data_IF_252345220241
#
_entry.id   IF_252345220241
#
_cell.length_a   1.000
_cell.length_b   1.000
_cell.length_c   1.000
_cell.angle_alpha   90.00
_cell.angle_beta   90.00
_cell.angle_gamma   90.00
#
_symmetry.space_group_name_H-M   'P 1'
#
loop_
_entity.id
_entity.type
_entity.pdbx_description
1 polymer ?
#
# COMPACT_ATOMS: atom_id res chain seq x y z
N UNK A 1 -1.43 -8.84 5.32
CA UNK A 1 -2.16 -7.71 6.40
C UNK A 1 -3.32 -8.83 6.98
N UNK A 2 -4.15 -9.22 6.78
CA UNK A 2 -5.61 -9.73 7.45
C UNK A 2 -5.05 -10.80 8.20
N UNK A 3 -3.70 -11.88 8.30
CA UNK A 3 -2.91 -13.17 9.02
C UNK A 3 -2.46 -11.54 10.11
N UNK A 4 -1.79 -10.79 10.01
CA UNK A 4 -1.42 -10.10 11.16
C UNK A 4 -2.30 -9.18 11.70
N UNK A 5 -3.00 -8.66 11.35
CA UNK A 5 -4.36 -8.14 11.96
C UNK A 5 -5.45 -9.16 12.89
N UNK A 6 -5.45 -10.29 12.27
CA UNK A 6 -6.35 -11.65 13.15
C UNK A 6 -5.45 -11.76 14.40
N UNK A 7 -3.58 -11.89 14.24
CA UNK A 7 -3.34 -12.61 15.09
C UNK A 7 -2.98 -11.48 16.48
N UNK A 8 -3.06 -10.18 15.95
CA UNK A 8 -2.80 -9.01 17.23
C UNK A 8 -4.34 -9.36 17.74
N UNK A 9 -5.76 -8.96 17.16
CA UNK A 9 -6.95 -9.20 17.54
C UNK A 9 -7.50 -10.43 18.32
N UNK A 10 -6.86 -11.57 17.77
CA UNK A 10 -7.04 -13.00 18.98
C UNK A 10 -6.50 -12.63 20.35
N UNK A 11 -5.10 -12.44 19.89
CA UNK A 11 -4.35 -11.94 21.22
C UNK A 11 -4.98 -10.92 22.27
N UNK A 12 -5.57 -9.93 21.86
CA UNK A 12 -6.52 -9.00 22.64
C UNK A 12 -7.47 -9.05 23.08
N UNK A 13 -8.44 -10.32 22.02
CA UNK A 13 -9.96 -9.82 22.19
C UNK A 13 -10.37 -11.81 22.58
N UNK A 14 -9.33 -12.41 22.78
CA UNK A 14 -9.33 -13.86 23.02
C UNK A 14 -10.62 -14.73 21.89
N UNK A 15 -10.30 -13.93 20.80
CA UNK A 15 -11.38 -14.18 20.04
C UNK A 15 -10.55 -15.34 19.03
N UNK A 16 -11.31 -16.58 18.44
CA UNK A 16 -10.80 -17.26 17.78
C UNK A 16 -10.26 -16.96 16.14
N UNK A 17 -8.90 -17.26 15.63
CA UNK A 17 -8.08 -16.31 14.97
C UNK A 17 -9.03 -16.52 13.42
N UNK A 18 -9.46 -17.76 13.47
CA UNK A 18 -10.10 -18.03 11.79
C UNK A 18 -11.45 -16.89 11.85
N UNK A 19 -12.38 -16.86 13.08
CA UNK A 19 -13.32 -15.68 13.35
C UNK A 19 -12.85 -14.73 13.01
N UNK A 20 -11.87 -13.99 13.49
CA UNK A 20 -11.54 -12.34 13.05
C UNK A 20 -10.82 -12.66 11.59
N UNK A 21 -9.72 -13.80 11.06
CA UNK A 21 -9.53 -13.91 8.88
C UNK A 21 -10.55 -13.71 8.39
N UNK A 22 -12.19 -13.78 9.35
CA UNK A 22 -13.38 -14.11 8.24
C UNK A 22 -14.00 -12.56 8.69
N UNK A 23 -13.99 -12.08 9.50
CA UNK A 23 -14.98 -10.78 10.27
C UNK A 23 -14.17 -9.90 9.47
N UNK A 24 -13.08 -9.67 9.62
CA UNK A 24 -12.45 -8.39 8.89
C UNK A 24 -12.69 -7.41 7.32
N UNK A 25 -12.86 -8.91 6.48
CA UNK A 25 -13.28 -8.61 5.25
C UNK A 25 -14.21 -8.39 4.69
N UNK A 26 -15.13 -9.54 6.01
CA UNK A 26 -16.90 -9.42 5.54
C UNK A 26 -17.08 -7.90 6.05
N UNK A 27 -16.58 -7.18 7.20
CA UNK A 27 -17.26 -5.80 7.42
C UNK A 27 -16.59 -4.51 6.67
N UNK A 28 -15.79 -4.85 6.55
CA UNK A 28 -14.81 -4.00 4.99
C UNK A 28 -15.75 -3.95 3.45
N UNK A 29 -16.21 -5.18 3.46
CA UNK A 29 -16.99 -5.37 2.06
C UNK A 29 -18.48 -4.42 2.65
N UNK A 30 -19.01 -4.79 3.63
CA UNK A 30 -20.29 -4.71 4.10
C UNK A 30 -20.35 -3.07 3.93
N UNK A 31 -19.44 -2.07 4.52
CA UNK A 31 -19.35 -0.87 4.29
C UNK A 31 -18.94 0.18 3.31
N UNK A 32 -18.36 -0.76 2.69
CA UNK A 32 -17.78 -0.12 1.59
C UNK A 32 -18.92 -0.17 -0.04
N UNK A 33 -19.80 -1.68 0.43
CA UNK A 33 -21.08 -1.30 -0.56
C UNK A 33 -21.94 -0.13 0.07
N UNK A 34 -22.17 0.04 1.10
CA UNK A 34 -23.20 1.18 2.14
C UNK A 34 -22.41 2.22 1.72
N UNK A 35 -20.92 2.66 1.88
CA UNK A 35 -20.81 4.11 2.10
C UNK A 35 -20.22 4.69 0.80
N UNK A 36 -20.06 3.72 -0.20
CA UNK A 36 -19.23 3.92 -1.97
C UNK A 36 -18.30 4.32 -1.52
N UNK A 37 -17.35 5.59 -2.82
CA UNK A 37 -16.06 5.84 -3.01
C UNK A 37 -15.84 7.16 -1.91
N UNK A 38 -16.54 8.10 -1.70
CA UNK A 38 -16.50 8.97 -1.09
C UNK A 38 -16.59 8.98 0.40
N UNK A 39 -17.21 7.90 0.84
CA UNK A 39 -17.29 7.52 2.34
C UNK A 39 -16.14 7.16 2.53
N UNK A 40 -16.18 5.84 2.09
CA UNK A 40 -14.86 4.98 1.92
C UNK A 40 -13.35 6.18 2.30
N UNK A 41 -12.81 7.12 1.47
CA UNK A 41 -11.95 8.08 1.55
C UNK A 41 -11.97 9.08 2.27
N UNK A 42 -13.57 9.27 3.35
CA UNK A 42 -13.63 10.30 4.45
C UNK A 42 -13.32 9.37 5.45
N UNK A 43 -13.69 7.97 5.86
CA UNK A 43 -12.87 7.64 6.49
C UNK A 43 -11.80 6.78 6.49
N UNK A 44 -11.21 6.58 5.68
CA UNK A 44 -9.83 6.62 5.65
C UNK A 44 -8.78 7.74 6.16
N UNK A 45 -9.18 9.14 5.63
CA UNK A 45 -8.66 10.46 6.13
C UNK A 45 -8.69 10.14 7.72
N UNK A 46 -10.14 10.04 8.45
CA UNK A 46 -10.54 9.67 9.25
C UNK A 46 -9.64 8.47 10.31
N UNK A 47 -9.40 7.72 10.33
CA UNK A 47 -8.88 6.55 9.87
C UNK A 47 -6.85 6.72 10.42
N UNK A 48 -6.75 7.36 9.24
CA UNK A 48 -5.24 7.70 9.28
C UNK A 48 -5.11 9.26 10.13
N UNK A 49 -6.04 9.92 10.75
CA UNK A 49 -5.68 10.87 11.14
C UNK A 49 -5.08 10.47 13.00
N UNK A 50 -6.48 9.59 13.13
CA UNK A 50 -6.81 8.79 14.55
C UNK A 50 -5.55 7.46 14.57
N UNK A 51 -5.15 7.41 13.60
CA UNK A 51 -3.82 6.09 13.81
C UNK A 51 -2.42 7.12 14.31
N UNK A 52 -2.63 7.95 13.60
CA UNK A 52 -1.30 9.09 13.38
C UNK A 52 -1.44 9.65 15.05
N UNK A 53 -2.95 10.11 15.28
CA UNK A 53 -2.55 10.40 16.85
C UNK A 53 -1.98 9.02 18.01
N UNK A 54 -2.84 8.34 17.96
CA UNK A 54 -3.09 6.94 18.80
C UNK A 54 -1.24 6.67 18.61
N UNK A 55 -0.36 6.50 17.40
CA UNK A 55 0.93 6.07 17.19
C UNK A 55 1.63 7.42 17.91
N UNK A 56 1.55 8.46 17.96
CA UNK A 56 2.07 9.48 18.17
C UNK A 56 1.94 8.96 20.13
N UNK A 57 0.47 9.00 20.53
CA UNK A 57 0.51 8.83 21.63
C UNK A 57 1.22 7.33 22.75
N UNK A 58 0.66 6.60 21.89
CA UNK A 58 1.38 5.14 22.25
C UNK A 58 3.22 5.42 21.96
N UNK A 59 3.68 6.27 21.34
CA UNK A 59 5.44 6.47 21.09
C UNK A 59 5.53 7.16 22.30
N UNK A 60 4.56 8.22 22.87
CA UNK A 60 4.84 9.06 23.98
C UNK A 60 4.72 8.69 25.47
N UNK A 61 3.88 7.22 25.44
CA UNK A 61 3.50 6.30 26.78
C UNK A 61 4.65 5.46 27.03
N UNK A 62 5.18 5.22 25.60
CA UNK A 62 6.71 4.54 25.79
C UNK A 62 7.74 4.91 26.03
N UNK A 63 8.17 6.36 25.53
CA UNK A 63 9.51 7.60 26.01
C UNK A 63 9.10 7.73 27.13
N UNK A 64 7.65 7.82 27.96
CA UNK A 64 7.63 8.66 29.58
C UNK A 64 7.13 7.81 30.19
N UNK A 65 7.01 6.50 30.27
CA UNK A 65 7.53 4.98 31.08
C UNK A 65 8.54 5.65 31.95
N UNK A 66 8.56 5.63 33.50
CA UNK A 66 9.43 5.72 34.60
C UNK A 66 10.92 4.87 34.31
N UNK A 67 10.85 3.83 33.38
CA UNK A 67 12.31 3.35 32.92
C UNK A 67 13.21 4.09 32.00
N UNK A 68 12.68 5.35 31.42
CA UNK A 68 13.41 5.87 30.37
C UNK A 68 12.87 7.63 30.42
N UNK A 69 13.55 8.05 30.29
CA UNK A 69 13.83 9.57 30.73
C UNK A 69 13.41 10.21 29.09
N UNK A 70 12.60 11.75 29.24
CA UNK A 70 11.71 12.23 28.66
C UNK A 70 12.40 14.01 28.12
N UNK A 71 12.54 13.88 26.83
CA UNK A 71 12.28 15.31 26.25
C UNK A 71 12.43 15.77 24.33
N UNK A 72 12.25 16.72 24.20
CA UNK A 72 12.09 16.95 22.39
C UNK A 72 10.81 17.01 21.88
N UNK A 73 9.66 16.93 22.15
CA UNK A 73 8.70 17.03 21.03
C UNK A 73 7.61 18.65 21.26
N UNK A 74 8.07 19.40 20.68
CA UNK A 74 7.54 21.08 20.70
C UNK A 74 8.09 21.70 19.28
N UNK A 75 6.83 21.60 18.45
CA UNK A 75 7.32 21.80 17.08
C UNK A 75 7.35 21.55 15.68
N UNK A 76 6.22 21.42 15.00
CA UNK A 76 6.00 20.85 13.58
C UNK A 76 4.32 20.89 13.43
N UNK A 77 3.92 21.80 13.28
CA UNK A 77 2.54 21.66 12.24
C UNK A 77 2.43 23.39 11.76
N UNK A 78 2.20 23.55 10.38
CA UNK A 78 1.54 24.66 9.91
C UNK A 78 2.26 23.78 7.77
N UNK A 79 1.87 23.22 7.22
CA UNK A 79 1.76 23.83 5.89
C UNK A 79 0.30 22.90 5.26
N UNK A 80 -0.18 24.39 4.23
CA UNK A 80 -1.43 23.91 3.13
C UNK A 80 -1.06 24.04 1.83
N UNK A 81 -2.08 24.18 0.56
CA UNK A 81 -1.85 22.88 -0.02
C UNK A 81 -1.35 23.70 -1.44
N UNK A 82 0.11 22.90 -2.17
CA UNK A 82 -0.02 23.47 -3.68
C UNK A 82 0.07 21.78 -3.58
N UNK A 83 -0.92 21.41 -3.40
CA UNK A 83 -0.67 19.72 -2.63
C UNK A 83 0.17 18.73 -3.10
N UNK A 84 -0.13 18.05 -4.29
CA UNK A 84 0.00 16.84 -5.26
C UNK A 84 2.03 16.41 -4.97
N UNK A 85 2.29 17.08 -5.46
CA UNK A 85 4.18 17.06 -5.50
C UNK A 85 4.62 16.81 -4.14
N UNK A 86 4.65 17.96 -3.26
CA UNK A 86 5.14 18.04 -2.01
C UNK A 86 4.50 17.12 -0.77
N UNK A 87 3.10 16.53 -0.91
CA UNK A 87 2.05 15.75 -0.86
C UNK A 87 3.11 14.32 -1.04
N UNK A 88 3.42 13.78 -1.95
CA UNK A 88 3.56 12.72 -2.63
C UNK A 88 5.22 12.33 -2.02
N UNK A 89 5.87 13.35 -1.92
CA UNK A 89 7.52 13.69 -1.42
C UNK A 89 7.20 13.66 0.28
N UNK A 90 6.30 13.86 0.59
CA UNK A 90 6.01 13.81 2.43
C UNK A 90 5.21 12.75 2.82
N UNK A 91 4.57 12.61 1.83
CA UNK A 91 4.24 11.03 1.72
C UNK A 91 5.06 9.29 2.12
N UNK A 92 6.13 10.01 1.19
CA UNK A 92 7.47 9.08 0.83
C UNK A 92 8.29 9.09 2.00
N UNK A 93 8.23 10.27 2.70
CA UNK A 93 9.25 10.47 3.41
C UNK A 93 8.67 10.23 5.01
N UNK A 94 7.18 9.78 5.37
CA UNK A 94 6.58 9.77 6.17
C UNK A 94 6.03 8.16 6.22
N UNK A 95 6.44 7.37 5.58
CA UNK A 95 6.03 6.05 5.15
C UNK A 95 7.29 5.34 5.41
N UNK A 96 8.28 6.03 5.36
CA UNK A 96 9.96 5.51 6.14
C UNK A 96 9.79 5.79 7.23
N UNK A 97 9.54 7.16 8.02
CA UNK A 97 9.75 7.63 9.75
C UNK A 97 8.51 7.13 10.35
N UNK A 98 7.90 6.74 9.69
CA UNK A 98 6.54 6.54 11.21
C UNK A 98 6.72 4.95 11.08
N UNK A 99 7.06 4.31 10.26
CA UNK A 99 7.06 2.48 10.54
C UNK A 99 8.38 2.28 11.25
N UNK A 100 9.59 2.96 11.30
CA UNK A 100 10.57 2.56 11.31
C UNK A 100 10.78 3.38 12.82
N UNK A 101 10.27 4.60 12.94
CA UNK A 101 10.34 5.49 14.96
C UNK A 101 9.40 4.18 15.67
N UNK A 102 8.50 3.86 14.89
CA UNK A 102 7.08 3.24 16.09
C UNK A 102 7.97 1.52 16.34
N UNK A 103 8.20 0.90 15.05
CA UNK A 103 9.38 -0.51 15.04
C UNK A 103 10.44 -0.51 15.66
N UNK A 104 11.30 0.39 16.41
CA UNK A 104 12.67 0.40 16.89
C UNK A 104 12.90 0.53 18.08
N UNK A 105 11.27 1.74 18.39
CA UNK A 105 11.18 2.12 20.01
C UNK A 105 9.96 1.12 20.36
N UNK A 106 9.37 0.41 19.52
CA UNK A 106 8.92 -0.57 20.39
C UNK A 106 9.63 -1.98 20.36
N UNK A 107 10.88 -2.37 19.36
CA UNK A 107 11.47 -3.65 19.36
C UNK A 107 12.42 -3.13 20.65
N UNK A 108 13.48 -2.01 20.65
CA UNK A 108 13.97 -1.69 21.75
C UNK A 108 13.36 -2.08 22.99
N UNK A 109 12.14 -1.28 23.25
CA UNK A 109 11.24 -1.40 24.55
C UNK A 109 10.94 -2.92 24.73
N UNK A 110 10.63 -3.53 23.75
CA UNK A 110 10.40 -5.71 23.62
C UNK A 110 11.36 -6.17 24.76
N UNK A 111 13.02 -5.55 23.91
CA UNK A 111 14.23 -6.62 24.36
C UNK A 111 14.34 -6.25 26.22
N UNK A 112 14.02 -4.96 26.36
CA UNK A 112 14.30 -4.30 27.81
C UNK A 112 13.41 -4.94 28.78
N UNK A 113 12.24 -5.17 28.26
CA UNK A 113 11.30 -5.57 29.21
C UNK A 113 10.94 -7.01 29.26
N UNK A 114 11.13 -7.87 28.43
CA UNK A 114 10.96 -9.20 27.99
C UNK A 114 11.59 -10.20 29.37
N UNK A 115 12.12 -9.73 29.96
CA UNK A 115 13.11 -10.07 31.27
C UNK A 115 12.22 -10.08 32.42
N UNK A 116 11.39 -8.65 32.56
CA UNK A 116 10.84 -8.30 33.88
C UNK A 116 9.38 -8.66 33.81
N UNK A 117 8.89 -9.31 35.17
CA UNK A 117 7.86 -9.87 35.82
C UNK A 117 6.72 -8.98 34.70
N UNK A 118 6.90 -7.60 34.43
CA UNK A 118 5.53 -6.41 33.85
C UNK A 118 5.30 -7.54 32.22
N UNK A 119 6.16 -8.08 32.03
CA UNK A 119 6.16 -8.72 30.51
C UNK A 119 5.10 -10.01 30.50
N UNK A 120 4.01 -9.80 29.21
CA UNK A 120 2.81 -10.59 28.92
C UNK A 120 3.41 -12.08 28.64
N UNK A 121 4.65 -12.08 28.74
CA UNK A 121 5.04 -13.59 28.91
C UNK A 121 6.23 -14.32 29.64
N UNK A 122 6.45 -13.44 30.42
CA UNK A 122 7.02 -13.26 31.74
C UNK A 122 6.76 -14.74 32.36
N UNK A 123 7.63 -15.61 33.04
CA UNK A 123 8.88 -15.68 33.01
C UNK A 123 9.69 -16.53 31.62
N UNK A 124 8.73 -16.82 30.47
CA UNK A 124 9.16 -17.29 28.82
C UNK A 124 9.88 -16.22 28.07
N UNK A 125 10.71 -16.69 27.57
CA UNK A 125 11.05 -15.69 26.45
C UNK A 125 9.73 -15.63 25.13
N UNK A 126 9.33 -14.67 24.53
CA UNK A 126 9.18 -15.00 23.27
C UNK A 126 9.29 -15.74 22.30
N UNK A 127 8.53 -16.63 21.68
CA UNK A 127 8.69 -17.65 20.46
C UNK A 127 9.00 -16.77 19.15
N UNK A 128 9.56 -17.72 18.66
CA UNK A 128 9.98 -17.13 16.91
C UNK A 128 8.54 -17.04 16.22
N UNK A 129 7.48 -17.48 16.70
CA UNK A 129 6.14 -17.55 16.41
C UNK A 129 5.60 -16.53 16.59
N UNK A 130 5.38 -16.16 17.85
CA UNK A 130 4.79 -14.92 18.02
C UNK A 130 5.75 -13.67 17.91
N UNK A 131 6.53 -13.68 17.66
CA UNK A 131 7.74 -12.72 16.64
C UNK A 131 7.01 -12.32 15.35
N UNK A 132 7.10 -13.13 14.66
CA UNK A 132 6.72 -13.52 13.07
C UNK A 132 5.13 -13.38 12.75
N UNK A 133 4.24 -13.52 13.83
CA UNK A 133 3.17 -13.21 14.10
C UNK A 133 2.76 -11.57 14.57
N UNK A 134 3.61 -11.12 14.59
CA UNK A 134 3.63 -9.45 14.97
C UNK A 134 3.18 -8.81 16.21
N UNK A 135 2.92 -9.91 17.55
CA UNK A 135 2.87 -9.95 18.51
C UNK A 135 3.96 -8.88 19.72
N UNK A 136 4.81 -8.54 19.50
CA UNK A 136 5.84 -7.68 19.54
C UNK A 136 5.12 -6.41 20.24
N UNK A 137 4.56 -5.85 19.40
CA UNK A 137 3.47 -4.40 19.40
C UNK A 137 2.61 -4.62 20.62
N UNK A 138 1.42 -5.69 20.55
CA UNK A 138 0.64 -5.63 21.27
C UNK A 138 1.08 -5.87 22.81
N UNK A 139 2.05 -7.01 22.70
CA UNK A 139 2.86 -7.23 24.30
C UNK A 139 2.84 -6.14 24.82
N UNK A 140 3.94 -5.41 24.37
CA UNK A 140 4.84 -4.06 25.10
C UNK A 140 3.79 -2.81 25.29
N UNK A 141 2.68 -2.76 24.46
CA UNK A 141 1.43 -1.60 24.97
C UNK A 141 1.13 -2.27 25.83
N UNK A 142 0.80 -3.96 25.90
CA UNK A 142 -0.08 -4.38 27.17
C UNK A 142 1.06 -3.95 28.39
N UNK A 143 2.32 -4.43 28.27
CA UNK A 143 3.38 -4.19 29.15
C UNK A 143 3.83 -2.56 29.95
N UNK A 144 3.35 -1.45 29.42
CA UNK A 144 3.65 -0.26 29.62
C UNK A 144 2.40 0.41 29.42
N UNK A 145 1.46 0.29 28.91
CA UNK A 145 0.60 1.02 29.00
C UNK A 145 -0.94 -0.02 29.44
N UNK A 146 -0.97 -1.02 29.82
CA UNK A 146 -2.14 -2.07 30.87
C UNK A 146 -3.08 -2.10 29.79
N UNK A 147 -4.17 -2.05 30.30
CA UNK A 147 -5.52 -2.36 29.98
C UNK A 147 -6.06 -1.32 28.50
N UNK A 148 -5.29 -0.13 29.03
CA UNK A 148 -5.54 1.08 28.02
C UNK A 148 -4.87 0.93 27.05
N UNK A 149 -3.05 0.58 26.66
CA UNK A 149 -2.63 0.38 25.64
C UNK A 149 -3.38 -1.17 24.68
N UNK A 150 -3.90 -1.92 25.44
CA UNK A 150 -4.38 -3.01 25.21
C UNK A 150 -5.82 -2.64 24.14
N UNK A 151 -6.60 -1.72 24.22
CA UNK A 151 -7.29 -0.85 23.96
C UNK A 151 -7.00 -0.29 22.48
N UNK A 152 -5.85 0.51 22.80
CA UNK A 152 -5.57 1.74 22.22
C UNK A 152 -4.75 0.72 20.45
N UNK A 153 -4.16 -0.67 20.49
CA UNK A 153 -3.51 -1.38 19.59
C UNK A 153 -4.64 -2.32 18.76
N UNK A 154 -5.53 -2.10 20.12
CA UNK A 154 -7.21 -3.21 19.31
C UNK A 154 -7.37 -1.77 18.37
N UNK A 155 -7.82 -0.91 18.59
CA UNK A 155 -8.69 0.12 18.03
C UNK A 155 -7.44 0.29 16.05
N UNK A 156 -6.13 0.93 17.34
CA UNK A 156 -5.40 0.83 15.74
C UNK A 156 -5.39 0.04 14.61
N UNK A 157 -4.79 -1.24 15.10
CA UNK A 157 -4.92 -2.25 13.75
C UNK A 157 -6.06 -2.70 13.27
N UNK A 158 -7.30 -2.58 14.20
CA UNK A 158 -8.62 -2.41 13.16
C UNK A 158 -8.96 -1.37 12.42
N UNK A 159 -8.33 -0.40 12.62
CA UNK A 159 -8.54 1.04 11.91
C UNK A 159 -7.49 1.30 10.74
N UNK A 160 -6.49 0.84 11.25
CA UNK A 160 -5.39 0.02 9.96
C UNK A 160 -5.72 -0.81 8.97
N UNK A 161 -5.98 -2.10 9.62
CA UNK A 161 -6.44 -2.90 8.34
C UNK A 161 -7.98 -3.22 7.76
N UNK A 162 -8.89 -1.68 8.61
CA UNK A 162 -9.97 -1.27 7.69
C UNK A 162 -9.74 -0.57 6.46
N UNK A 163 -9.01 0.31 6.61
CA UNK A 163 -8.22 1.22 5.80
C UNK A 163 -7.93 0.60 5.13
N UNK A 164 -6.87 0.21 5.00
CA UNK A 164 -5.99 -0.89 3.83
C UNK A 164 -6.90 -1.98 2.87
N UNK A 165 -7.73 -2.79 3.90
CA UNK A 165 -8.33 -3.19 3.27
C UNK A 165 -9.31 -2.78 1.84
N UNK A 166 -10.27 -1.80 2.45
CA UNK A 166 -11.15 -0.96 1.46
C UNK A 166 -10.33 -0.43 0.33
N UNK A 167 -9.62 0.38 0.58
CA UNK A 167 -8.60 0.80 -0.51
C UNK A 167 -8.55 -0.12 -1.58
N UNK A 168 -7.98 -1.55 -1.16
CA UNK A 168 -7.67 -2.71 -2.11
C UNK A 168 -8.94 -2.95 -2.71
N UNK A 169 -9.34 -3.06 -1.89
CA UNK A 169 -10.84 -3.53 -2.74
C UNK A 169 -12.00 -2.84 -3.41
N UNK A 170 -11.78 -1.75 -3.32
CA UNK A 170 -12.09 -0.47 -4.24
C UNK A 170 -11.18 -0.66 -5.40
N UNK A 171 -9.78 -0.72 -5.28
CA UNK A 171 -9.28 -0.67 -6.76
C UNK A 171 -9.37 -2.10 -7.25
N UNK A 172 -9.29 -3.16 -6.95
CA UNK A 172 -9.93 -4.38 -7.38
C UNK A 172 -11.13 -3.97 -7.90
N UNK A 173 -12.22 -3.73 -7.49
CA UNK A 173 -13.32 -3.27 -7.99
C UNK A 173 -13.54 -2.63 -9.00
N UNK A 174 -12.54 -1.61 -9.29
CA UNK A 174 -12.31 -0.31 -10.26
C UNK A 174 -11.92 -0.95 -11.45
N UNK A 175 -10.59 -2.19 -11.26
CA UNK A 175 -10.15 -2.90 -12.26
C UNK A 175 -11.09 -3.76 -12.90
N UNK A 176 -11.95 -4.58 -12.46
CA UNK A 176 -13.04 -5.17 -12.81
C UNK A 176 -14.16 -4.52 -13.59
N UNK A 177 -14.07 -3.23 -12.97
CA UNK A 177 -15.27 -2.20 -14.12
C UNK A 177 -15.02 -1.50 -14.56
N UNK A 178 -13.66 -1.00 -14.81
CA UNK A 178 -13.08 0.16 -15.76
C UNK A 178 -12.15 -0.79 -16.87
N UNK A 179 -11.33 -1.64 -16.43
CA UNK A 179 -10.28 -2.17 -17.08
C UNK A 179 -10.88 -3.74 -17.32
N UNK A 180 -12.04 -4.65 -17.15
CA UNK A 180 -12.43 -5.70 -17.57
C UNK A 180 -14.07 -5.50 -18.37
N UNK A 181 -14.59 -5.24 -17.11
CA UNK A 181 -16.18 -4.86 -17.79
C UNK A 181 -16.11 -3.83 -18.94
N UNK A 182 -15.91 -2.70 -18.91
CA UNK A 182 -15.87 -1.47 -19.93
C UNK A 182 -15.36 -1.92 -21.19
N UNK A 183 -13.96 -2.01 -20.90
CA UNK A 183 -12.85 -2.36 -22.26
C UNK A 183 -13.83 -3.65 -23.46
N UNK A 184 -13.92 -4.44 -22.93
CA UNK A 184 -14.37 -6.36 -23.21
C UNK A 184 -15.45 -6.33 -23.50
N UNK A 185 -16.76 -6.00 -22.72
CA UNK A 185 -18.27 -6.05 -22.61
C UNK A 185 -18.70 -5.10 -22.95
N UNK A 186 -18.70 -3.84 -22.32
CA UNK A 186 -19.90 -3.18 -22.25
C UNK A 186 -18.62 -1.47 -22.60
N UNK A 187 -18.59 -1.15 -23.67
CA UNK A 187 -17.97 0.37 -23.57
C UNK A 187 -18.26 1.43 -23.92
N UNK A 188 -19.79 1.38 -23.60
CA UNK A 188 -21.24 2.60 -23.29
C UNK A 188 -21.87 2.22 -21.82
N UNK A 189 -21.13 1.39 -20.50
CA UNK A 189 -21.76 1.22 -19.91
C UNK A 189 -22.32 2.39 -19.51
N UNK A 190 -23.62 2.38 -19.09
CA UNK A 190 -24.29 3.68 -18.29
C UNK A 190 -23.96 3.55 -17.01
N UNK A 191 -23.68 4.27 -15.89
CA UNK A 191 -23.38 4.69 -15.00
C UNK A 191 -24.10 3.38 -13.62
N UNK A 192 -25.55 3.67 -13.70
CA UNK A 192 -25.75 2.12 -13.07
C UNK A 192 -25.20 0.73 -13.38
N UNK A 193 -24.92 0.53 -14.63
CA UNK A 193 -24.35 -0.88 -14.84
C UNK A 193 -23.08 -0.86 -14.15
N UNK A 194 -21.78 0.11 -14.12
CA UNK A 194 -20.57 0.27 -13.71
C UNK A 194 -20.79 0.42 -12.00
N UNK A 195 -21.96 1.10 -11.43
CA UNK A 195 -22.15 0.93 -10.04
C UNK A 195 -22.26 -1.03 -9.65
N UNK A 196 -23.19 -1.34 -10.25
CA UNK A 196 -23.20 -2.63 -9.86
C UNK A 196 -21.93 -3.86 -10.20
N UNK A 197 -21.37 -3.14 -11.44
CA UNK A 197 -20.23 -4.26 -11.39
C UNK A 197 -18.90 -3.88 -10.72
N UNK A 198 -19.19 -2.75 -10.06
CA UNK A 198 -18.29 -2.45 -8.77
C UNK A 198 -18.97 -2.95 -7.59
N UNK A 199 -19.96 -3.17 -7.18
CA UNK A 199 -20.41 -4.32 -5.99
C UNK A 199 -20.35 -5.60 -6.02
N UNK A 200 -20.14 -5.74 -7.27
CA UNK A 200 -20.22 -7.20 -7.50
C UNK A 200 -18.21 -7.77 -6.99
N UNK A 201 -18.11 -6.64 -7.72
CA UNK A 201 -16.30 -7.09 -7.91
C UNK A 201 -16.43 -6.79 -6.00
N UNK A 202 -16.33 -6.04 -5.34
CA UNK A 202 -16.77 -5.97 -3.79
C UNK A 202 -16.27 -7.16 -3.24
N UNK A 203 -17.45 -7.67 -3.71
CA UNK A 203 -18.30 -9.33 -2.61
C UNK A 203 -17.40 -9.69 -3.28
N UNK A 204 -16.78 -10.13 -4.67
CA UNK A 204 -16.31 -11.52 -5.11
C UNK A 204 -14.85 -11.16 -4.38
N UNK A 205 -14.23 -10.39 -4.81
CA UNK A 205 -12.84 -9.65 -3.96
C UNK A 205 -12.80 -10.35 -2.57
N UNK A 206 -13.93 -9.97 -1.68
CA UNK A 206 -14.13 -9.94 -0.66
C UNK A 206 -14.19 -11.73 0.04
N UNK A 207 -14.71 -12.33 -0.59
CA UNK A 207 -15.36 -13.92 -0.46
C UNK A 207 -13.65 -14.72 -0.98
N UNK A 208 -13.03 -14.12 -1.85
CA UNK A 208 -11.81 -14.70 -2.41
C UNK A 208 -10.73 -14.60 -1.46
N UNK A 209 -10.40 -13.09 -0.93
CA UNK A 209 -9.83 -12.99 -0.15
C UNK A 209 -9.83 -13.45 1.50
N UNK A 210 -11.29 -13.52 1.87
CA UNK A 210 -11.60 -14.29 2.97
C UNK A 210 -10.96 -15.88 2.78
N UNK A 211 -11.38 -16.35 1.80
CA UNK A 211 -11.44 -17.98 1.11
C UNK A 211 -9.78 -17.86 1.32
N UNK A 212 -8.66 -17.56 0.79
CA UNK A 212 -7.39 -17.61 0.49
C UNK A 212 -6.82 -17.36 1.55
N UNK A 213 -7.73 -16.44 2.28
CA UNK A 213 -6.51 -16.23 3.83
C UNK A 213 -6.79 -17.72 4.70
N UNK A 214 -8.10 -18.09 4.94
CA UNK A 214 -8.53 -19.19 5.68
C UNK A 214 -7.38 -20.54 4.65
N UNK A 215 -7.23 -20.65 3.85
CA UNK A 215 -6.38 -21.76 2.75
C UNK A 215 -4.73 -21.48 3.78
N UNK A 216 -4.61 -20.27 3.48
CA UNK A 216 -2.85 -19.85 4.29
C UNK A 216 -2.84 -20.40 5.77
N UNK A 217 -3.93 -19.88 6.68
CA UNK A 217 -3.88 -20.51 7.97
C UNK A 217 -3.92 -22.07 7.88
N UNK A 218 -4.63 -22.92 6.99
CA UNK A 218 -4.63 -24.11 7.13
C UNK A 218 -3.28 -24.81 6.60
N UNK A 219 -2.46 -23.93 5.85
CA UNK A 219 -1.44 -24.52 5.28
C UNK A 219 -0.35 -24.16 6.30
N UNK A 220 -0.42 -23.40 7.49
CA UNK A 220 0.35 -23.40 8.71
C UNK A 220 1.39 -21.80 8.23
N UNK A 221 0.64 -20.88 7.24
CA UNK A 221 1.55 -19.95 6.84
C UNK A 221 1.79 -18.78 7.84
N UNK A 222 2.64 -18.04 8.42
CA UNK A 222 2.79 -16.92 8.97
C UNK A 222 2.65 -15.93 8.31
N UNK A 223 2.44 -14.64 9.05
CA UNK A 223 2.42 -13.69 8.43
C UNK A 223 3.65 -12.79 7.55
N UNK A 224 5.15 -13.89 8.43
CA UNK A 224 6.05 -13.32 7.50
C UNK A 224 6.39 -13.93 6.54
N UNK A 225 6.05 -15.00 6.34
CA UNK A 225 5.83 -15.20 4.98
C UNK A 225 5.22 -14.96 3.82
N UNK A 226 4.01 -14.67 3.94
CA UNK A 226 3.09 -14.25 3.19
C UNK A 226 3.67 -12.64 3.02
N UNK A 227 4.11 -11.77 3.65
CA UNK A 227 5.31 -10.82 3.32
C UNK A 227 6.01 -10.44 2.15
N UNK A 228 7.05 -12.05 2.61
CA UNK A 228 8.15 -12.23 2.03
C UNK A 228 7.53 -12.56 0.42
N UNK A 229 6.62 -13.79 0.38
CA UNK A 229 6.17 -13.92 -0.70
C UNK A 229 6.06 -12.73 -1.40
N UNK A 230 5.31 -12.06 -1.16
CA UNK A 230 4.56 -10.60 -1.88
C UNK A 230 5.62 -9.93 -2.38
N UNK A 231 6.61 -9.57 -2.29
CA UNK A 231 7.72 -9.02 -2.96
C UNK A 231 8.46 -9.53 -3.92
N UNK A 232 8.36 -10.82 -4.55
CA UNK A 232 8.98 -11.81 -5.57
C UNK A 232 7.53 -11.49 -6.57
N UNK A 233 6.48 -11.17 -5.99
CA UNK A 233 5.07 -11.56 -7.01
C UNK A 233 5.03 -9.71 -7.68
N UNK A 234 5.04 -8.78 -6.51
CA UNK A 234 5.00 -7.06 -7.07
C UNK A 234 6.08 -6.54 -7.44
N UNK A 235 7.53 -7.18 -7.36
CA UNK A 235 8.23 -5.72 -8.15
C UNK A 235 8.85 -6.36 -9.08
N UNK A 236 8.04 -7.18 -10.17
CA UNK A 236 9.03 -6.98 -11.37
C UNK A 236 7.94 -6.11 -12.62
N UNK A 237 7.03 -5.87 -11.95
CA UNK A 237 6.32 -4.51 -12.82
C UNK A 237 7.13 -3.32 -12.86
N UNK A 238 7.93 -3.23 -12.12
CA UNK A 238 8.62 -1.76 -11.35
C UNK A 238 9.57 -1.76 -12.31
N UNK A 239 10.36 -2.14 -13.13
CA UNK A 239 11.49 -1.98 -14.16
C UNK A 239 10.76 -1.86 -15.81
N UNK A 240 10.13 -2.57 -15.82
CA UNK A 240 9.31 -2.53 -17.37
C UNK A 240 8.70 -1.25 -17.46
N UNK A 241 8.10 -0.64 -15.91
CA UNK A 241 7.34 0.41 -15.98
C UNK A 241 8.35 1.75 -16.26
N UNK A 242 9.26 1.72 -15.53
CA UNK A 242 10.21 3.06 -15.58
C UNK A 242 10.78 2.74 -17.00
N UNK A 243 11.38 1.61 -17.42
CA UNK A 243 11.92 1.49 -19.35
C UNK A 243 10.59 2.09 -20.21
N UNK A 244 9.28 1.99 -20.05
CA UNK A 244 8.17 1.73 -20.87
C UNK A 244 8.14 3.65 -20.83
N UNK A 245 8.63 4.55 -19.73
CA UNK A 245 8.82 5.98 -19.79
C UNK A 245 9.87 6.73 -20.26
N UNK A 246 11.00 5.78 -19.96
CA UNK A 246 12.29 6.56 -20.73
C UNK A 246 12.98 5.79 -21.94
N UNK A 247 12.26 5.20 -22.15
CA UNK A 247 12.89 4.03 -23.72
C UNK A 247 11.71 4.01 -24.56
N UNK A 248 11.64 5.70 -25.58
CA UNK A 248 10.73 5.58 -26.39
C UNK A 248 10.41 4.18 -27.54
N UNK A 249 11.44 3.54 -27.00
CA UNK A 249 11.49 2.28 -28.33
C UNK A 249 10.86 0.68 -27.50
N UNK A 250 10.48 0.95 -26.22
CA UNK A 250 9.88 -0.12 -25.68
C UNK A 250 8.64 -0.57 -25.78
N UNK A 251 8.69 -1.87 -26.69
CA UNK A 251 7.39 -2.41 -27.47
C UNK A 251 6.51 -3.43 -26.15
N UNK A 252 5.55 -3.53 -26.81
CA UNK A 252 4.23 -3.91 -25.41
C UNK A 252 4.75 -5.04 -25.60
N UNK A 253 5.05 -5.66 -26.34
CA UNK A 253 5.81 -7.50 -26.04
C UNK A 253 6.76 -7.17 -24.82
N UNK A 254 7.71 -6.75 -24.90
CA UNK A 254 8.76 -6.01 -23.87
C UNK A 254 8.15 -5.80 -22.75
N UNK A 255 7.53 -4.73 -22.47
CA UNK A 255 6.65 -4.39 -21.41
C UNK A 255 5.68 -5.46 -20.90
N UNK A 256 4.99 -6.15 -21.63
CA UNK A 256 4.19 -7.46 -20.66
C UNK A 256 5.58 -8.97 -20.11
N UNK A 257 6.05 -9.37 -21.31
CA UNK A 257 6.70 -10.24 -21.61
C UNK A 257 7.44 -10.30 -20.07
N UNK A 258 8.27 -9.13 -20.24
CA UNK A 258 9.26 -8.88 -19.15
C UNK A 258 9.14 -9.29 -17.21
N UNK A 259 7.86 -8.78 -17.46
CA UNK A 259 7.46 -8.74 -16.03
C UNK A 259 6.58 -10.16 -15.73
N UNK A 260 6.19 -10.90 -16.60
CA UNK A 260 6.20 -12.41 -16.30
C UNK A 260 7.19 -13.40 -16.47
N UNK A 261 8.09 -12.86 -16.45
CA UNK A 261 9.60 -13.54 -17.02
C UNK A 261 10.38 -13.29 -15.67
N UNK A 262 10.17 -12.12 -15.33
CA UNK A 262 10.69 -11.82 -13.79
C UNK A 262 10.37 -12.36 -13.05
N UNK A 263 8.54 -12.83 -12.09
CA UNK A 263 8.26 -13.48 -11.57
C UNK A 263 8.70 -14.76 -11.97
N UNK A 264 8.53 -15.17 -12.90
CA UNK A 264 9.31 -17.06 -13.00
C UNK A 264 10.78 -17.20 -12.31
N UNK A 265 11.48 -15.60 -12.95
CA UNK A 265 12.94 -15.81 -12.06
C UNK A 265 12.91 -15.83 -10.79
N UNK A 266 11.86 -14.83 -10.32
CA UNK A 266 11.79 -14.46 -9.01
C UNK A 266 11.56 -15.74 -7.97
N UNK A 267 10.57 -16.31 -8.83
CA UNK A 267 9.98 -17.74 -7.63
C UNK A 267 11.40 -18.78 -8.31
N UNK A 268 11.97 -19.41 -9.33
CA UNK A 268 12.84 -20.24 -9.64
C UNK A 268 13.61 -19.72 -8.53
N UNK A 269 14.55 -18.86 -8.71
CA UNK A 269 15.72 -18.28 -7.37
C UNK A 269 15.27 -18.40 -6.12
N UNK A 270 13.86 -17.98 -5.75
CA UNK A 270 13.28 -18.56 -3.80
C UNK A 270 13.17 -19.41 -4.05
N UNK A 271 12.57 -20.78 -4.59
CA UNK A 271 12.35 -21.76 -4.43
C UNK A 271 13.94 -22.98 -4.80
N UNK A 272 14.66 -22.34 -5.71
CA UNK A 272 16.39 -22.73 -5.43
C UNK A 272 17.32 -22.22 -4.39
N UNK A 273 17.06 -21.09 -4.26
CA UNK A 273 17.67 -20.28 -2.77
C UNK A 273 17.25 -21.34 -1.56
N UNK A 274 15.83 -22.07 -1.42
CA UNK A 274 15.64 -22.46 -0.41
C UNK A 274 15.76 -24.10 -0.37
N UNK A 275 16.02 -24.55 -1.66
CA UNK A 275 16.23 -25.88 -1.48
C UNK A 275 17.93 -26.05 -1.32
N UNK A 276 18.74 -24.68 -1.80
CA UNK A 276 20.34 -24.80 -1.93
C UNK A 276 20.83 -24.40 -0.04
N UNK A 277 20.00 -23.98 0.55
CA UNK A 277 19.88 -23.53 1.78
C UNK A 277 19.43 -24.86 3.25
N UNK A 278 17.98 -24.82 2.78
CA UNK A 278 17.56 -26.01 3.78
C UNK A 278 17.94 -27.22 3.54
N UNK A 279 17.90 -27.67 1.99
CA UNK A 279 17.83 -28.92 1.27
C UNK A 279 16.80 -29.49 1.33
N UNK A 280 15.68 -28.89 1.28
CA UNK A 280 13.98 -29.31 1.10
C UNK A 280 13.12 -27.76 0.83
N UNK A 281 12.39 -27.89 0.40
CA UNK A 281 11.48 -27.19 -0.29
C UNK A 281 9.70 -27.21 0.61
N UNK A 282 9.97 -26.57 1.50
CA UNK A 282 8.90 -26.80 2.44
C UNK A 282 8.53 -24.91 3.01
N UNK A 283 7.48 -24.63 3.92
CA UNK A 283 6.65 -23.59 3.88
C UNK A 283 7.95 -23.21 5.37
N UNK A 284 8.73 -23.51 5.89
CA UNK A 284 9.78 -22.96 6.90
C UNK A 284 11.07 -22.55 5.97
N UNK A 285 11.32 -23.76 5.02
CA UNK A 285 13.08 -22.72 4.11
C UNK A 285 12.41 -21.85 3.54
N UNK A 286 10.87 -21.66 2.49
CA UNK A 286 10.75 -20.51 2.10
C UNK A 286 10.08 -19.75 2.65
N UNK A 287 9.89 -19.70 4.04
CA UNK A 287 10.12 -18.61 5.11
C UNK A 287 11.15 -17.66 5.47
N UNK A 288 12.32 -18.60 5.11
CA UNK A 288 13.36 -17.70 5.79
C UNK A 288 13.79 -16.58 4.90
N UNK A 289 14.62 -15.43 5.61
CA UNK A 289 14.41 -14.13 5.15
C UNK A 289 15.98 -14.34 4.43
N UNK A 290 17.03 -15.02 3.75
CA UNK A 290 18.16 -14.98 2.72
C UNK A 290 17.50 -15.54 1.00
N UNK A 291 16.79 -17.20 1.65
CA UNK A 291 16.03 -17.77 0.12
C UNK A 291 14.81 -16.09 -0.56
N UNK A 292 13.98 -15.29 0.44
CA UNK A 292 13.06 -14.23 0.28
C UNK A 292 14.39 -13.35 -0.40
N UNK A 293 14.90 -12.90 0.08
CA UNK A 293 16.13 -11.89 -0.09
C UNK A 293 16.47 -12.39 -1.80
N UNK A 294 16.74 -13.03 -1.98
CA UNK A 294 17.48 -13.44 -3.24
C UNK A 294 16.30 -13.74 -4.62
N UNK A 295 15.08 -14.00 -4.18
CA UNK A 295 14.26 -14.00 -4.76
C UNK A 295 13.62 -12.92 -5.03
N UNK A 296 13.32 -12.00 -4.35
CA UNK A 296 12.87 -10.58 -4.26
C UNK A 296 14.06 -9.94 -5.34
N UNK A 297 15.20 -10.13 -5.39
CA UNK A 297 16.17 -9.11 -5.93
C UNK A 297 16.06 -9.30 -7.29
N UNK A 298 16.18 -10.65 -7.36
CA UNK A 298 15.83 -11.35 -8.84
C UNK A 298 14.73 -11.03 -9.33
N UNK A 299 13.64 -11.16 -9.08
CA UNK A 299 12.45 -10.89 -9.28
C UNK A 299 12.35 -9.43 -9.93
N UNK A 300 13.18 -8.32 -9.46
CA UNK A 300 13.34 -7.04 -9.14
C UNK A 300 14.28 -6.20 -10.68
N UNK A 301 15.29 -6.75 -10.60
CA UNK A 301 16.04 -7.20 -11.53
C UNK A 301 16.13 -7.49 -12.88
N UNK A 302 16.19 -8.72 -13.03
CA UNK A 302 15.91 -9.60 -14.38
C UNK A 302 15.03 -8.87 -15.35
N UNK A 303 13.84 -8.74 -15.42
CA UNK A 303 12.74 -7.90 -16.23
C UNK A 303 13.81 -6.83 -16.71
N UNK A 304 14.75 -6.39 -16.34
CA UNK A 304 15.62 -5.69 -17.01
C UNK A 304 16.60 -6.23 -18.36
N UNK A 305 16.75 -7.28 -17.98
CA UNK A 305 17.73 -7.54 -18.78
C UNK A 305 16.98 -8.58 -20.24
N UNK A 306 15.75 -8.49 -19.89
CA UNK A 306 14.69 -9.39 -20.56
C UNK A 306 13.86 -8.07 -21.72
N UNK A 307 13.71 -7.18 -20.71
CA UNK A 307 13.18 -5.52 -21.76
C UNK A 307 14.13 -5.21 -22.73
N UNK A 308 15.28 -5.24 -21.96
CA UNK A 308 16.17 -4.68 -22.93
C UNK A 308 16.44 -5.61 -24.49
N UNK A 309 16.56 -7.12 -24.16
CA UNK A 309 16.72 -7.82 -24.96
C UNK A 309 16.31 -8.50 -26.06
N UNK A 310 14.16 -8.28 -25.37
CA UNK A 310 13.27 -8.34 -26.11
C UNK A 310 13.35 -6.99 -27.41
N UNK A 311 13.60 -5.76 -26.70
CA UNK A 311 13.36 -4.50 -27.05
C UNK A 311 14.80 -4.32 -28.11
N UNK A 312 15.53 -4.68 -28.02
CA UNK A 312 16.96 -4.71 -29.13
C UNK A 312 16.17 -5.73 -30.37
N UNK A 313 15.50 -6.58 -30.01
CA UNK A 313 15.63 -7.84 -31.15
C UNK A 313 14.36 -7.08 -32.38
N UNK A 314 13.27 -6.20 -31.61
CA UNK A 314 12.17 -5.90 -32.33
C UNK A 314 12.22 -4.56 -31.59
N UNK A 315 12.63 -3.32 -32.08
CA UNK A 315 12.20 -2.32 -31.47
C UNK A 315 10.21 -1.95 -32.50
N UNK A 316 9.84 -0.96 -31.31
CA UNK A 316 8.40 -0.58 -31.33
C UNK A 316 8.89 1.05 -31.02
N UNK A 317 7.96 1.67 -32.21
CA UNK A 317 7.94 3.30 -32.03
C UNK A 317 6.03 3.34 -31.17
N UNK A 318 5.83 3.67 -30.20
CA UNK A 318 4.78 4.03 -29.32
C UNK A 318 4.48 5.66 -29.59
N UNK A 319 3.63 5.92 -30.53
CA UNK A 319 3.08 7.84 -30.56
C UNK A 319 2.29 8.15 -29.04
N UNK A 320 2.84 8.75 -28.33
CA UNK A 320 2.30 9.23 -27.45
C UNK A 320 1.15 9.98 -27.62
N UNK A 321 0.86 10.65 -28.54
CA UNK A 321 -0.05 11.48 -28.96
C UNK A 321 -1.83 10.99 -29.08
N UNK A 322 -1.43 9.51 -29.21
CA UNK A 322 -2.79 8.69 -29.21
C UNK A 322 -3.59 8.69 -27.31
N UNK A 323 -2.52 8.87 -26.56
CA UNK A 323 -2.97 8.64 -25.28
C UNK A 323 -3.70 10.04 -24.55
N UNK A 324 -3.83 11.31 -25.70
CA UNK A 324 -4.66 12.44 -25.35
C UNK A 324 -5.99 12.48 -26.33
N UNK A 325 -6.07 11.16 -26.81
CA UNK A 325 -7.41 10.85 -27.49
C UNK A 325 -8.81 10.12 -26.41
N UNK A 326 -7.95 9.40 -25.49
CA UNK A 326 -8.74 8.54 -24.22
C UNK A 326 -9.13 9.52 -23.62
N UNK A 327 -10.33 10.22 -23.42
CA UNK A 327 -11.05 10.62 -22.09
C UNK A 327 -11.33 9.49 -21.13
N UNK A 328 -10.54 8.85 -19.94
CA UNK A 328 -10.66 8.37 -19.07
C UNK A 328 -12.00 8.52 -17.74
N UNK A 329 -12.09 9.95 -17.65
CA UNK A 329 -12.90 10.46 -16.51
C UNK A 329 -14.19 10.58 -17.18
N UNK A 330 -14.96 9.93 -15.90
CA UNK A 330 -16.63 9.96 -15.83
C UNK A 330 -16.75 11.43 -15.66
N UNK A 331 -17.09 11.77 -16.22
CA UNK A 331 -17.78 13.46 -15.82
C UNK A 331 -19.16 12.97 -14.47
N UNK A 332 -18.49 13.52 -13.67
CA UNK A 332 -20.00 13.32 -12.43
C UNK A 332 -20.52 14.50 -12.88
N UNK A 333 -22.09 14.16 -12.90
CA UNK A 333 -23.01 14.97 -13.21
C UNK A 333 -23.32 15.81 -12.10
N UNK A 334 -22.89 17.02 -12.07
CA UNK A 334 -22.94 18.16 -11.58
C UNK A 334 -24.67 18.90 -11.36
N UNK A 335 -25.67 17.60 -11.17
CA UNK A 335 -27.09 18.12 -11.60
C UNK A 335 -27.99 18.00 -10.14
N UNK A 336 -27.32 19.01 -9.25
CA UNK A 336 -29.04 19.27 -8.39
C UNK A 336 -28.16 20.89 -7.42
N UNK A 337 -28.61 22.28 -8.12
CA UNK A 337 -29.30 23.05 -7.58
C UNK A 337 -29.31 24.52 -7.81
N UNK A 338 -29.84 25.49 -8.41
CA UNK A 338 -30.25 26.51 -8.40
C UNK A 338 -29.94 27.54 -9.34
N UNK A 339 -30.93 27.63 -10.22
CA UNK A 339 -31.69 29.05 -11.21
C UNK A 339 -30.56 30.53 -10.52
N UNK A 340 -30.17 31.42 -11.26
CA UNK A 340 -30.61 32.41 -11.82
C UNK A 340 -29.59 33.20 -12.87
N UNK A 341 -30.46 33.91 -13.68
CA UNK A 341 -30.06 34.47 -15.29
C UNK A 341 -29.37 35.36 -14.64
N UNK A 342 -28.51 36.07 -16.03
CA UNK A 342 -28.35 37.27 -16.85
C UNK A 342 -27.17 37.48 -17.13
N UNK A 343 -27.77 38.16 -18.86
CA UNK A 343 -26.76 38.57 -19.98
C UNK A 343 -25.52 39.24 -19.84
N UNK A 344 -24.57 39.05 -20.41
CA UNK A 344 -23.67 40.37 -20.74
C UNK A 344 -22.31 39.67 -22.03
N UNK A 345 -22.76 40.22 -23.34
CA UNK A 345 -21.55 40.34 -24.40
C UNK A 345 -19.96 41.26 -23.86
N UNK A 346 -19.18 40.43 -24.48
CA UNK A 346 -18.24 41.51 -24.26
C UNK A 346 -16.39 41.11 -24.29
N UNK A 347 -15.65 40.28 -24.96
CA UNK A 347 -13.89 40.59 -25.11
C UNK A 347 -13.48 39.31 -25.31
N UNK A 348 -13.22 39.44 -26.54
CA UNK A 348 -12.89 38.55 -27.08
C UNK A 348 -10.77 38.46 -27.19
N UNK A 349 -10.45 39.51 -27.18
CA UNK A 349 -9.12 40.13 -28.01
C UNK A 349 -7.88 39.83 -26.34
N UNK A 350 -8.57 40.08 -24.83
CA UNK A 350 -7.22 39.80 -23.80
C UNK A 350 -7.27 38.65 -23.42
N UNK A 351 -7.68 37.26 -23.84
CA UNK A 351 -7.37 36.13 -23.04
C UNK A 351 -6.05 35.50 -23.72
N UNK A 352 -5.82 35.55 -25.01
CA UNK A 352 -4.62 34.97 -25.73
C UNK A 352 -3.73 35.12 -25.50
N UNK A 353 -2.87 36.41 -24.78
CA UNK A 353 -1.55 36.44 -24.82
C UNK A 353 -1.27 36.57 -23.00
N UNK A 354 -2.75 35.88 -21.75
CA UNK A 354 -2.41 35.48 -20.69
C UNK A 354 -2.59 33.96 -20.72
N UNK A 355 -3.05 33.35 -21.47
CA UNK A 355 -2.96 31.92 -21.55
C UNK A 355 -1.50 31.57 -22.39
N UNK A 356 -1.06 32.08 -22.79
CA UNK A 356 0.24 31.74 -23.79
C UNK A 356 1.32 31.86 -22.17
N UNK A 357 1.30 32.70 -21.72
CA UNK A 357 2.11 33.17 -20.54
C UNK A 357 1.81 31.87 -18.86
N UNK A 358 0.72 31.85 -19.22
CA UNK A 358 0.17 30.96 -18.00
C UNK A 358 0.84 29.59 -18.32
N UNK A 359 0.79 29.27 -19.84
CA UNK A 359 1.18 28.09 -20.24
C UNK A 359 2.36 27.62 -20.66
N UNK A 360 3.29 28.67 -20.45
CA UNK A 360 4.81 28.95 -20.59
C UNK A 360 5.26 28.63 -19.16
N UNK A 361 4.77 29.27 -18.30
CA UNK A 361 5.23 29.58 -16.89
C UNK A 361 4.64 28.16 -16.38
N UNK A 362 3.55 27.32 -16.46
CA UNK A 362 3.47 26.22 -15.87
C UNK A 362 4.58 25.13 -16.05
N UNK A 363 4.30 24.82 -17.62
CA UNK A 363 5.20 23.81 -18.03
C UNK A 363 6.72 24.38 -17.97
N UNK A 364 7.49 25.34 -17.75
CA UNK A 364 8.69 25.27 -17.12
C UNK A 364 8.69 24.91 -15.62
N UNK A 365 7.79 25.31 -14.67
CA UNK A 365 7.97 24.73 -13.42
C UNK A 365 7.45 23.11 -13.02
N UNK A 366 6.50 22.79 -14.16
CA UNK A 366 6.18 21.15 -13.56
C UNK A 366 7.41 20.47 -14.48
N UNK A 367 8.42 20.74 -15.16
CA UNK A 367 9.84 20.31 -15.87
C UNK A 367 10.81 20.35 -14.74
N UNK A 368 10.59 21.53 -13.98
CA UNK A 368 12.17 21.96 -12.89
C UNK A 368 11.30 20.76 -11.79
N UNK A 369 9.61 20.43 -11.00
CA UNK A 369 9.39 19.87 -10.23
C UNK A 369 10.16 18.08 -10.89
N UNK A 370 9.78 17.57 -11.82
CA UNK A 370 9.56 16.61 -12.44
C UNK A 370 11.46 16.45 -11.79
N UNK A 371 12.23 17.20 -12.64
CA UNK A 371 13.68 16.91 -12.29
C UNK A 371 13.88 16.96 -10.57
N UNK A 372 13.49 17.51 -10.24
CA UNK A 372 13.95 16.90 -8.49
C UNK A 372 13.39 16.17 -7.76
N UNK A 373 12.13 15.70 -8.54
CA UNK A 373 11.07 14.33 -8.56
C UNK A 373 12.28 13.37 -8.69
N UNK A 374 13.00 13.22 -9.52
CA UNK A 374 13.96 12.15 -10.24
C UNK A 374 15.22 11.95 -9.38
N UNK A 375 15.73 13.40 -9.51
CA UNK A 375 16.90 13.32 -8.21
C UNK A 375 16.55 12.80 -6.98
N UNK A 376 15.84 13.05 -6.32
CA UNK A 376 14.76 12.72 -5.25
C UNK A 376 15.05 11.20 -5.14
N UNK A 377 13.64 10.60 -5.94
CA UNK A 377 13.91 9.28 -6.26
C UNK A 377 15.20 8.71 -6.61
N UNK A 378 16.29 9.53 -7.01
CA UNK A 378 17.51 8.32 -6.71
C UNK A 378 18.42 8.38 -5.87
N UNK A 379 17.83 9.62 -4.77
CA UNK A 379 18.65 9.71 -3.42
C UNK A 379 18.02 9.28 -2.75
N UNK A 380 17.01 8.39 -2.71
CA UNK A 380 16.08 7.41 -1.68
C UNK A 380 16.11 6.63 -2.10
N UNK A 381 16.72 5.75 -3.63
CA UNK A 381 17.15 4.74 -3.78
C UNK A 381 18.57 4.20 -3.38
N UNK A 382 19.46 5.91 -3.01
CA UNK A 382 21.19 5.00 -2.60
C UNK A 382 21.22 5.24 -1.17
N UNK A 383 20.38 5.73 -0.19
CA UNK A 383 20.21 5.71 0.93
C UNK A 383 21.09 6.45 1.50
N UNK A 384 20.67 7.44 2.07
CA UNK A 384 21.11 8.22 3.28
C UNK A 384 20.30 8.27 4.16
#
# INVERSE_FOLDING_TARGET
>A
MIPGASAAMSFLTRMHIMASTILLPLGVVLYTLVGGIEATFLTDYVYTFAILILNCWLTAKVITSESMGMGYFLKAFAASPSAVVPGYLLGGISYISIPWSLSTIVGMASLGLEALPVFPTYPRLMTSAEFTNGLVLPYVAVAVAGKGGAVAVLLMTLMAATSTLSAQILVVSSILTFDIYRVYFNQEASNKQVIRWGHIGVVLFGIVAAAFTAMFHYIGVDMGWTLYMLGILTCPGVIPLIVIIIWRKQTKLAAISSTFLGIATGLGVWLGSAFAFSGEVTVASTGETLPCMYGTVASLFSPLLYSVAITCVRPDSYDWSHFKEHRLAVELDESSSGSESSQGKGTKQVTRTETASHESVVNNNQQLWTKYALWWAIATFLGH
#
